data_IF_367849983827
#
_entry.id   IF_367849983827
#
_cell.length_a   1.000
_cell.length_b   1.000
_cell.length_c   1.000
_cell.angle_alpha   90.00
_cell.angle_beta   90.00
_cell.angle_gamma   90.00
#
_symmetry.space_group_name_H-M   'P 1'
#
loop_
_entity.id
_entity.type
_entity.pdbx_description
1 polymer ?
#
# COMPACT_ATOMS: atom_id res chain seq x y z
N UNK A 1 4.78 -39.48 -30.44
CA UNK A 1 4.76 -39.02 -29.03
C UNK A 1 6.34 -38.00 -28.54
N UNK A 2 5.73 -36.73 -28.64
CA UNK A 2 7.00 -36.04 -28.68
C UNK A 2 6.40 -34.61 -27.01
N UNK A 3 7.09 -34.98 -26.56
CA UNK A 3 7.28 -34.22 -25.02
C UNK A 3 8.06 -32.81 -25.47
N UNK A 4 7.56 -31.67 -25.15
CA UNK A 4 8.89 -30.18 -25.41
C UNK A 4 8.17 -30.05 -23.72
N UNK A 5 8.90 -30.03 -23.02
CA UNK A 5 9.25 -29.45 -21.28
C UNK A 5 9.59 -27.52 -22.24
N UNK A 6 8.81 -26.61 -21.90
CA UNK A 6 9.15 -25.28 -21.47
C UNK A 6 10.24 -25.27 -20.44
N UNK A 7 10.92 -25.23 -19.62
CA UNK A 7 11.74 -24.67 -18.53
C UNK A 7 10.94 -23.17 -18.77
N UNK A 8 10.68 -22.38 -18.32
CA UNK A 8 10.50 -20.78 -18.09
C UNK A 8 10.89 -20.40 -16.73
N UNK A 9 12.26 -20.42 -16.67
CA UNK A 9 13.30 -19.13 -16.08
C UNK A 9 12.61 -18.21 -15.38
N UNK A 10 11.98 -17.64 -15.04
CA UNK A 10 12.10 -16.23 -14.24
C UNK A 10 13.42 -16.07 -13.81
N UNK A 11 13.95 -14.82 -14.34
CA UNK A 11 15.42 -14.30 -13.72
C UNK A 11 14.59 -13.35 -12.90
N UNK A 12 15.41 -12.98 -11.70
CA UNK A 12 14.81 -11.97 -10.67
C UNK A 12 13.84 -10.67 -11.18
N UNK A 13 13.27 -10.24 -11.27
CA UNK A 13 13.11 -8.99 -11.49
C UNK A 13 13.71 -7.74 -10.72
N UNK A 14 15.04 -7.59 -11.26
CA UNK A 14 15.71 -6.07 -10.92
C UNK A 14 14.54 -5.41 -10.39
N UNK A 15 14.17 -5.34 -8.88
CA UNK A 15 13.42 -4.10 -8.67
C UNK A 15 14.54 -2.96 -8.17
N UNK A 16 13.99 -1.62 -9.14
CA UNK A 16 14.13 -0.63 -9.36
C UNK A 16 13.79 0.06 -8.31
N UNK A 17 15.19 0.52 -7.23
CA UNK A 17 15.05 1.02 -6.57
C UNK A 17 15.13 2.70 -7.23
N UNK A 18 13.98 2.99 -7.30
CA UNK A 18 13.44 4.60 -7.71
C UNK A 18 13.61 5.34 -6.34
N UNK A 19 15.10 6.03 -6.06
CA UNK A 19 15.41 7.03 -5.43
C UNK A 19 14.21 8.39 -5.50
N UNK A 20 13.22 8.04 -4.36
CA UNK A 20 12.81 9.33 -4.00
C UNK A 20 13.50 10.54 -3.82
N UNK A 21 14.15 11.38 -4.25
CA UNK A 21 14.74 12.43 -4.49
C UNK A 21 13.77 13.77 -3.23
N UNK A 22 14.42 14.11 -2.50
CA UNK A 22 14.00 15.24 -1.39
C UNK A 22 14.13 15.95 -2.23
N UNK A 23 12.62 16.70 -2.85
CA UNK A 23 12.79 18.30 -2.93
C UNK A 23 11.97 19.15 -1.65
N UNK A 24 12.50 19.81 -1.16
CA UNK A 24 12.34 20.46 -0.34
C UNK A 24 11.67 22.26 -1.06
N UNK A 25 10.19 21.52 -1.34
CA UNK A 25 9.58 22.78 -1.25
C UNK A 25 8.05 21.89 -0.62
N UNK A 26 7.54 22.12 0.26
CA UNK A 26 6.02 22.17 1.33
C UNK A 26 4.96 23.07 -0.04
N UNK A 27 4.76 21.87 -0.98
CA UNK A 27 3.52 21.85 -1.69
C UNK A 27 3.28 20.54 -1.65
N UNK A 28 2.04 20.15 -0.40
CA UNK A 28 1.45 18.72 -0.40
C UNK A 28 1.14 18.69 -2.10
N UNK A 29 1.07 18.05 -2.96
CA UNK A 29 0.61 17.33 -4.00
C UNK A 29 0.22 16.37 -3.06
N UNK A 30 -0.80 16.16 -2.90
CA UNK A 30 -1.82 14.81 -2.08
C UNK A 30 -1.33 13.57 -2.79
N UNK A 31 -0.25 13.33 -2.42
CA UNK A 31 0.02 11.99 -3.30
C UNK A 31 -0.98 10.97 -3.34
N UNK A 32 -1.39 10.66 -4.73
CA UNK A 32 -2.35 9.86 -4.82
C UNK A 32 -2.11 8.41 -4.64
N UNK A 33 -1.01 8.28 -3.37
CA UNK A 33 -0.40 6.96 -3.20
C UNK A 33 -0.16 7.04 -1.45
N UNK A 34 -0.85 6.49 -0.99
CA UNK A 34 -0.39 6.20 0.67
C UNK A 34 1.30 5.82 0.53
N UNK A 35 1.68 6.75 1.88
CA UNK A 35 3.38 6.69 1.87
C UNK A 35 3.74 4.90 2.14
N UNK A 36 4.79 4.68 2.40
CA UNK A 36 5.33 3.20 2.75
C UNK A 36 5.09 2.68 4.23
N UNK A 37 5.32 3.46 5.05
CA UNK A 37 4.94 3.36 6.42
C UNK A 37 3.78 3.49 6.61
N UNK A 38 2.58 3.79 5.90
CA UNK A 38 1.34 4.22 5.99
C UNK A 38 0.80 2.63 5.51
N UNK A 39 1.00 2.41 4.49
CA UNK A 39 0.84 0.65 4.36
C UNK A 39 1.19 -0.31 5.01
N UNK A 40 2.51 -0.46 5.72
CA UNK A 40 2.99 -1.14 6.44
C UNK A 40 2.31 -0.81 7.40
N UNK A 41 1.63 -0.33 8.02
CA UNK A 41 0.94 -0.15 9.56
C UNK A 41 -0.34 -0.67 9.12
N UNK A 42 -1.29 0.26 8.33
CA UNK A 42 -2.33 -0.40 7.79
C UNK A 42 -2.56 -2.15 7.94
N UNK A 43 -1.34 -3.04 6.78
CA UNK A 43 -1.20 -4.16 6.88
C UNK A 43 -0.77 -4.80 8.08
N UNK A 44 -0.52 -4.16 8.83
CA UNK A 44 -0.37 -4.41 10.42
C UNK A 44 -0.95 -4.88 10.97
N UNK A 45 -1.55 -3.40 11.04
CA UNK A 45 -3.65 -3.20 11.56
C UNK A 45 -4.28 -4.45 11.31
N UNK A 46 -4.83 -4.29 10.28
CA UNK A 46 -5.35 -5.20 9.05
C UNK A 46 -5.21 -6.31 9.84
N UNK A 47 -4.26 -7.02 10.09
CA UNK A 47 -3.77 -8.59 10.28
C UNK A 47 -3.94 -8.92 11.94
N UNK A 48 -3.80 -7.72 12.71
CA UNK A 48 -4.16 -7.95 14.29
C UNK A 48 -5.36 -7.64 14.72
N UNK A 49 -6.19 -6.76 13.68
CA UNK A 49 -7.91 -6.28 14.24
C UNK A 49 -8.74 -7.92 13.33
N UNK A 50 -8.32 -8.27 12.23
CA UNK A 50 -9.28 -9.56 11.02
C UNK A 50 -8.31 -10.50 10.83
N UNK A 51 -7.29 -10.58 11.58
CA UNK A 51 -6.40 -11.92 10.93
C UNK A 51 -5.87 -11.41 9.67
N UNK A 52 -6.55 -11.06 8.25
CA UNK A 52 -5.76 -11.08 7.29
C UNK A 52 -6.58 -10.03 6.67
N UNK A 53 -5.81 -8.98 6.00
CA UNK A 53 -6.30 -7.85 4.79
C UNK A 53 -7.15 -8.98 3.92
N UNK A 54 -7.20 -10.23 3.69
CA UNK A 54 -8.90 -10.55 2.81
C UNK A 54 -9.61 -10.78 3.92
N UNK A 55 -9.59 -11.26 4.83
CA UNK A 55 -10.89 -11.23 5.69
C UNK A 55 -11.62 -9.70 5.80
N UNK A 56 -10.96 -8.51 5.98
CA UNK A 56 -11.08 -7.70 6.13
C UNK A 56 -11.96 -7.06 4.98
N UNK A 57 -11.04 -7.35 3.46
CA UNK A 57 -11.95 -6.73 2.04
C UNK A 57 -13.33 -7.86 2.12
N UNK A 58 -13.32 -8.68 2.59
CA UNK A 58 -14.48 -9.74 2.57
C UNK A 58 -15.69 -9.10 3.68
N UNK A 59 -15.35 -8.27 4.81
CA UNK A 59 -16.22 -8.00 5.49
C UNK A 59 -16.34 -6.34 5.08
N UNK A 60 -15.87 -5.92 4.26
CA UNK A 60 -16.39 -4.47 3.71
C UNK A 60 -16.66 -4.66 2.20
N UNK A 61 -16.98 -5.90 1.85
CA UNK A 61 -17.41 -6.00 0.22
C UNK A 61 -16.53 -4.90 -0.96
N UNK A 62 -15.45 -5.06 -0.52
CA UNK A 62 -14.19 -4.65 -1.52
C UNK A 62 -13.75 -5.20 -2.35
N UNK A 63 -12.90 -4.89 -3.18
CA UNK A 63 -12.30 -5.90 -4.68
C UNK A 63 -10.60 -6.24 -3.58
N UNK A 64 -10.46 -7.25 -3.65
CA UNK A 64 -9.13 -8.21 -2.97
C UNK A 64 -7.92 -7.43 -3.65
N UNK A 65 -8.03 -7.33 -4.79
CA UNK A 65 -6.48 -7.12 -5.86
C UNK A 65 -6.75 -5.66 -5.94
N UNK A 66 -7.92 -4.93 -6.07
CA UNK A 66 -7.26 -3.06 -6.02
C UNK A 66 -7.12 -2.78 -4.36
N UNK A 67 -7.61 -3.87 -3.17
CA UNK A 67 -6.80 -3.22 -1.99
C UNK A 67 -5.32 -3.55 -1.81
N UNK A 68 -5.01 -5.06 -2.22
CA UNK A 68 -4.04 -5.08 -2.49
C UNK A 68 -2.89 -4.34 -3.33
N UNK A 69 -3.16 -3.95 -4.56
CA UNK A 69 -2.43 -2.74 -5.04
C UNK A 69 -2.05 -1.27 -4.67
N UNK A 70 -2.93 -1.08 -3.46
CA UNK A 70 -2.86 0.07 -2.73
C UNK A 70 -2.18 -0.41 -1.67
N UNK A 71 -2.33 -1.41 -1.31
CA UNK A 71 -0.89 -1.37 0.03
C UNK A 71 0.24 -2.15 -0.44
N UNK A 72 0.16 -2.20 -1.72
CA UNK A 72 1.80 -2.41 -1.94
C UNK A 72 2.39 -1.08 -2.66
N UNK A 73 1.51 -0.39 -3.40
CA UNK A 73 1.80 0.95 -3.58
C UNK A 73 1.57 1.10 -5.34
N UNK A 74 0.80 -0.15 -5.95
CA UNK A 74 0.95 -0.37 -7.51
C UNK A 74 -0.38 0.51 -8.16
N UNK A 75 -1.13 0.31 -6.70
CA UNK A 75 -2.31 1.83 -7.45
C UNK A 75 -2.89 2.76 -6.22
N UNK A 76 -3.29 3.69 -7.08
CA UNK A 76 -3.25 4.86 -6.35
C UNK A 76 -4.77 4.60 -5.09
N UNK A 77 -4.62 5.54 -3.85
CA UNK A 77 -4.88 4.42 -2.48
C UNK A 77 -6.20 5.74 -2.60
N UNK A 78 -6.81 6.64 -2.96
CA UNK A 78 -7.61 7.80 -2.62
C UNK A 78 -9.13 7.42 -2.32
N UNK A 79 -9.48 6.44 -3.26
CA UNK A 79 -10.67 5.27 -2.52
C UNK A 79 -10.88 5.10 -1.05
N UNK A 80 -9.74 4.09 -0.64
CA UNK A 80 -9.96 3.22 0.47
C UNK A 80 -9.31 4.48 1.46
N UNK A 81 -8.95 5.43 1.32
CA UNK A 81 -8.15 6.54 2.19
C UNK A 81 -9.37 6.68 3.08
N UNK A 82 -10.66 7.50 2.71
CA UNK A 82 -12.12 7.50 3.65
C UNK A 82 -11.85 6.60 4.47
N UNK A 83 -12.19 5.15 3.78
CA UNK A 83 -12.05 3.73 4.59
C UNK A 83 -11.35 3.48 5.67
N UNK A 84 -9.78 3.48 5.67
CA UNK A 84 -8.80 3.50 6.42
C UNK A 84 -8.71 4.52 7.20
N UNK A 85 -9.65 6.02 7.14
CA UNK A 85 -9.62 6.88 8.44
C UNK A 85 -11.12 6.72 9.42
N UNK A 86 -11.57 6.11 8.73
CA UNK A 86 -13.38 5.70 9.49
C UNK A 86 -12.97 4.44 9.96
N UNK A 87 -11.58 3.60 10.08
CA UNK A 87 -11.40 2.51 10.58
C UNK A 87 -10.32 2.41 11.59
N UNK A 88 -9.56 3.95 11.80
CA UNK A 88 -8.59 4.64 12.61
C UNK A 88 -7.40 3.43 12.31
N UNK A 89 -7.16 3.55 10.74
CA UNK A 89 -5.86 3.40 10.51
C UNK A 89 -5.16 3.75 10.12
N UNK A 90 -5.65 5.38 9.86
CA UNK A 90 -4.70 6.10 8.81
C UNK A 90 -5.21 7.43 10.37
N UNK A 91 -4.71 7.70 11.06
CA UNK A 91 -4.78 8.77 11.65
C UNK A 91 -4.39 10.45 10.20
N UNK A 92 -5.99 11.28 10.66
CA UNK A 92 -5.68 12.45 9.71
C UNK A 92 -5.07 13.59 10.83
N UNK A 93 -3.73 13.39 11.98
CA UNK A 93 -3.49 14.40 12.54
C UNK A 93 -1.83 14.09 12.46
N UNK A 94 -1.08 12.49 11.78
CA UNK A 94 0.35 12.48 11.71
C UNK A 94 0.33 12.79 10.16
N UNK A 95 0.43 14.62 9.95
CA UNK A 95 0.71 14.86 8.79
C UNK A 95 1.61 16.23 9.61
N UNK A 96 1.35 16.59 10.65
CA UNK A 96 1.98 17.74 11.02
C UNK A 96 2.71 17.84 12.41
N UNK A 97 3.11 16.50 13.16
CA UNK A 97 3.91 16.74 13.73
C UNK A 97 5.00 15.90 14.04
N UNK A 98 5.77 16.28 12.59
CA UNK A 98 7.85 15.64 12.82
C UNK A 98 8.61 16.51 12.45
N UNK A 99 8.62 17.80 12.96
CA UNK A 99 9.92 18.67 13.43
C UNK A 99 9.59 19.50 14.21
N UNK A 100 9.69 19.77 15.23
CA UNK A 100 10.00 20.75 16.61
C UNK A 100 10.47 20.01 17.26
N UNK A 101 11.97 19.72 17.59
CA UNK A 101 13.43 19.86 18.65
C UNK A 101 13.60 21.13 18.88
#
# INVERSE_FOLDING_TARGET
>A
MESIAQKKKYGPASSVETEIGKDASGIHRSSKHLSRTIREKIKTELRYRYGSVAAWVRNNDLNYGYVTQVLNGIAPGYTLRPLFEKEGLIDTEIEGQADAQ
#
